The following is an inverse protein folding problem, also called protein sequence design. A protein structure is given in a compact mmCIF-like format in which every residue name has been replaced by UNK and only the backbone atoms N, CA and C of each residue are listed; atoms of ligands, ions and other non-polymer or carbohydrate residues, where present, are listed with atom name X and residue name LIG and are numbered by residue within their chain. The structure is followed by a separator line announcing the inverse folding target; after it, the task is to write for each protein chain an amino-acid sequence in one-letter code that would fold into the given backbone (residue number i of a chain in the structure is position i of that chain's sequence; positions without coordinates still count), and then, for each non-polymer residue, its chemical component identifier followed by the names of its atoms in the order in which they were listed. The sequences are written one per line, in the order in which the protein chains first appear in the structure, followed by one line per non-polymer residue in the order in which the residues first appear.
data_IF_889752821317
#
_entry.id   IF_889752821317
#
_cell.length_a   1.000
_cell.length_b   1.000
_cell.length_c   1.000
_cell.angle_alpha   90.00
_cell.angle_beta   90.00
_cell.angle_gamma   90.00
#
_symmetry.space_group_name_H-M   'P 1'
#
loop_
_entity.id
_entity.type
_entity.pdbx_description
1 polymer ?
#
# COMPACT_ATOMS: atom_id res chain seq x y z
N UNK A 1 7.66 8.63 -16.13
CA UNK A 1 6.97 7.47 -16.66
C UNK A 1 6.78 6.93 -15.00
N UNK A 2 5.69 7.38 -13.57
CA UNK A 2 5.44 7.14 -12.66
C UNK A 2 4.29 5.86 -12.84
N UNK A 3 4.91 4.44 -12.27
CA UNK A 3 3.47 3.27 -11.91
C UNK A 3 3.04 3.38 -10.43
N UNK A 4 1.83 3.09 -10.86
CA UNK A 4 1.18 3.07 -9.82
C UNK A 4 0.23 1.75 -9.97
N UNK A 5 0.09 1.45 -8.77
CA UNK A 5 -1.05 -0.26 -8.00
C UNK A 5 -1.27 -0.16 -7.58
N UNK A 6 -2.68 -0.41 -8.02
CA UNK A 6 -3.98 -0.57 -6.62
C UNK A 6 -3.96 -1.88 -5.90
N UNK A 7 -4.39 -1.90 -4.66
CA UNK A 7 -4.19 -2.79 -3.71
C UNK A 7 -5.72 -2.54 -3.21
N UNK A 8 -6.23 -4.17 -2.48
CA UNK A 8 -7.33 -4.26 -2.12
C UNK A 8 -6.78 -4.76 -0.99
N UNK A 9 -7.57 -4.58 0.59
CA UNK A 9 -7.19 -5.65 1.80
C UNK A 9 -8.28 -6.43 1.49
N UNK A 10 -8.04 -7.58 2.01
CA UNK A 10 -8.66 -8.80 2.16
C UNK A 10 -9.30 -9.03 3.39
N UNK A 11 -9.99 -9.31 3.73
CA UNK A 11 -10.43 -9.83 5.16
C UNK A 11 -10.58 -8.64 6.01
N UNK A 12 -10.10 -8.79 7.43
CA UNK A 12 -9.83 -7.46 8.79
C UNK A 12 -9.36 -6.05 7.84
N UNK A 13 -9.95 -5.10 8.56
CA UNK A 13 -9.34 -3.73 8.25
C UNK A 13 -8.07 -3.62 9.41
N UNK A 14 -7.06 -3.14 8.80
CA UNK A 14 -5.92 -2.48 9.79
C UNK A 14 -5.69 -1.17 9.49
N UNK A 15 -5.03 -1.31 10.35
CA UNK A 15 -4.61 0.58 10.39
C UNK A 15 -3.66 1.10 9.40
N UNK A 16 -3.52 2.05 8.63
CA UNK A 16 -2.74 2.94 7.38
C UNK A 16 -1.19 1.98 7.96
N UNK A 17 -0.81 2.61 9.00
CA UNK A 17 0.67 2.35 9.36
C UNK A 17 1.07 0.86 9.34
N UNK A 18 0.12 -0.26 9.83
CA UNK A 18 0.16 -1.56 9.70
C UNK A 18 0.02 -1.70 8.28
N UNK A 19 -0.51 -1.50 7.14
CA UNK A 19 -0.54 -1.56 5.76
C UNK A 19 1.08 -1.34 5.21
N UNK A 20 1.22 -0.33 5.87
CA UNK A 20 2.21 0.58 4.81
C UNK A 20 3.45 -0.34 5.37
N UNK A 21 3.69 -0.44 6.48
CA UNK A 21 4.82 -1.31 7.16
C UNK A 21 4.92 -2.77 6.42
N UNK A 22 3.60 -3.87 6.40
CA UNK A 22 3.82 -5.15 5.97
C UNK A 22 4.37 -4.79 4.46
N UNK A 23 3.37 -3.90 4.07
CA UNK A 23 3.88 -4.27 2.16
C UNK A 23 5.42 -3.31 2.26
N UNK A 24 5.97 -2.31 2.83
CA UNK A 24 7.56 -2.56 2.75
C UNK A 24 8.09 -3.37 3.58
N UNK A 25 7.86 -4.34 4.04
CA UNK A 25 8.45 -5.14 4.53
C UNK A 25 8.13 -6.55 3.15
N UNK A 26 7.13 -6.89 3.02
CA UNK A 26 6.63 -7.90 1.96
C UNK A 26 7.42 -7.68 0.25
N UNK A 27 7.69 -6.40 0.27
CA UNK A 27 8.23 -5.73 -1.14
C UNK A 27 9.84 -5.45 -0.97
N UNK A 28 10.06 -5.39 -0.36
CA UNK A 28 11.49 -5.15 0.36
C UNK A 28 11.74 -3.98 -1.34
N UNK A 29 11.27 -3.07 -0.98
CA UNK A 29 11.84 -1.63 -2.03
C UNK A 29 12.41 -0.79 -1.84
N UNK A 30 13.40 -0.96 -2.97
CA UNK A 30 14.89 -0.26 -2.57
C UNK A 30 14.59 1.42 -2.71
N UNK A 31 13.19 1.59 -2.94
CA UNK A 31 13.18 3.25 -2.84
C UNK A 31 12.00 3.49 -2.18
N UNK A 32 11.35 4.13 -1.41
CA UNK A 32 10.27 4.43 -0.91
C UNK A 32 9.21 4.71 -2.00
N UNK A 33 7.60 4.56 -1.21
CA UNK A 33 7.01 4.85 -2.36
C UNK A 33 5.44 5.62 -1.09
N UNK A 34 5.06 5.96 -2.14
CA UNK A 34 3.50 6.68 -1.58
C UNK A 34 2.60 5.18 -1.48
N UNK A 35 2.05 5.57 -0.42
CA UNK A 35 0.54 5.06 -0.03
C UNK A 35 -0.44 5.99 0.37
N UNK A 36 -1.65 5.65 -0.81
CA UNK A 36 -2.99 6.19 -0.30
C UNK A 36 -3.63 5.64 -0.78
N UNK A 37 -4.28 6.32 0.69
CA UNK A 37 -5.89 5.35 0.81
C UNK A 37 -6.46 5.96 -0.01
N UNK A 38 -7.65 4.86 -0.47
CA UNK A 38 -8.51 5.02 -0.68
C UNK A 38 -9.94 4.66 0.01
N UNK A 39 -11.10 4.26 -0.59
CA UNK A 39 -12.86 4.27 0.14
C UNK A 39 -12.44 2.46 -0.36
N UNK A 40 -13.27 2.13 0.71
CA UNK A 40 -13.85 0.67 1.13
C UNK A 40 -12.50 0.10 0.74
N UNK A 41 -11.32 0.18 1.76
CA UNK A 41 -10.27 -0.61 1.94
C UNK A 41 -9.60 -0.74 0.91
N UNK A 42 -9.50 0.03 -0.23
CA UNK A 42 -8.61 0.27 -1.80
C UNK A 42 -7.15 0.79 -1.22
N UNK A 43 -6.00 0.86 -1.67
CA UNK A 43 -5.01 1.38 -1.58
C UNK A 43 -4.56 1.64 -3.02
N UNK A 44 -4.10 2.96 -3.09
CA UNK A 44 -2.23 3.21 -4.30
C UNK A 44 -1.33 3.26 -3.87
N UNK A 45 -0.48 2.15 -4.55
CA UNK A 45 0.96 2.39 -4.06
C UNK A 45 1.37 3.32 -5.45
N UNK A 46 2.41 4.13 -5.72
CA UNK A 46 2.85 4.81 -6.13
C UNK A 46 4.07 5.03 -5.83
N UNK A 47 5.02 4.33 -7.10
CA UNK A 47 6.76 3.87 -6.79
C UNK A 47 7.47 5.27 -7.48
#
# INVERSE_FOLDING_TARGET
METTVVLKLLGRSIGYNAIHNRISSLWKLSKPFQLMDFENGYYLVKF
#
